data_IF_868882686677
#
_entry.id   IF_868882686677
#
_cell.length_a   1.000
_cell.length_b   1.000
_cell.length_c   1.000
_cell.angle_alpha   90.00
_cell.angle_beta   90.00
_cell.angle_gamma   90.00
#
_symmetry.space_group_name_H-M   'P 1'
#
loop_
_entity.id
_entity.type
_entity.pdbx_description
1 polymer ?
#
# COMPACT_ATOMS: atom_id res chain seq x y z
N UNK A 1 30.94 58.90 -37.76
CA UNK A 1 29.92 58.44 -37.08
C UNK A 1 28.64 58.61 -38.06
N UNK A 2 29.24 59.70 -39.36
CA UNK A 2 27.86 59.84 -40.27
C UNK A 2 27.27 58.63 -40.99
N UNK A 3 28.67 57.35 -41.54
CA UNK A 3 28.01 56.57 -41.59
C UNK A 3 26.61 55.48 -41.05
N UNK A 4 27.09 55.97 -39.60
CA UNK A 4 25.68 55.12 -38.77
C UNK A 4 24.82 55.80 -38.95
N UNK A 5 24.08 57.03 -38.97
CA UNK A 5 23.35 57.98 -38.95
C UNK A 5 22.28 57.75 -40.18
N UNK A 6 23.57 58.00 -41.83
CA UNK A 6 22.81 57.62 -42.91
C UNK A 6 22.65 56.39 -42.93
N UNK A 7 23.36 55.35 -42.76
CA UNK A 7 22.91 54.00 -42.76
C UNK A 7 22.11 53.28 -41.51
N UNK A 8 21.12 54.25 -40.96
CA UNK A 8 20.33 53.42 -39.37
C UNK A 8 19.52 52.67 -39.60
N UNK A 9 18.65 52.51 -40.59
CA UNK A 9 17.64 51.65 -41.06
C UNK A 9 18.49 50.46 -40.77
N UNK A 10 19.71 50.17 -41.57
CA UNK A 10 20.03 48.66 -42.12
C UNK A 10 20.81 48.01 -41.06
N UNK A 11 21.31 48.86 -39.77
CA UNK A 11 21.65 48.11 -37.99
C UNK A 11 20.52 48.20 -37.45
N UNK A 12 19.24 48.92 -37.47
CA UNK A 12 18.52 48.83 -37.17
C UNK A 12 17.63 47.03 -37.43
N UNK A 13 17.61 46.61 -38.97
CA UNK A 13 17.48 45.41 -39.20
C UNK A 13 18.26 44.81 -38.60
N UNK A 14 19.22 44.68 -38.73
CA UNK A 14 20.56 43.82 -38.44
C UNK A 14 20.54 43.92 -37.14
N UNK A 15 19.85 44.68 -36.15
CA UNK A 15 19.76 44.29 -34.53
C UNK A 15 18.43 43.30 -34.28
N UNK A 16 17.44 43.91 -34.94
CA UNK A 16 15.89 43.77 -34.80
C UNK A 16 15.61 41.76 -35.59
N UNK A 17 16.26 41.84 -36.32
CA UNK A 17 16.02 40.23 -36.59
C UNK A 17 16.68 39.74 -35.92
N UNK A 18 18.12 39.36 -35.75
CA UNK A 18 18.39 38.08 -34.60
C UNK A 18 17.86 38.07 -33.31
N UNK A 19 17.56 39.69 -33.04
CA UNK A 19 16.86 39.78 -31.33
C UNK A 19 15.27 39.09 -31.66
N UNK A 20 14.59 39.30 -32.61
CA UNK A 20 13.97 38.80 -32.78
C UNK A 20 13.53 37.27 -33.01
N UNK A 21 14.94 36.80 -33.85
CA UNK A 21 14.78 35.52 -33.95
C UNK A 21 15.16 34.63 -32.61
N UNK A 22 15.67 35.27 -32.08
CA UNK A 22 16.37 34.51 -30.29
C UNK A 22 15.22 34.87 -29.29
N UNK A 23 14.48 35.39 -29.29
CA UNK A 23 13.28 35.59 -28.91
C UNK A 23 12.67 34.47 -29.25
N UNK A 24 12.55 33.81 -30.27
CA UNK A 24 11.33 33.07 -30.89
C UNK A 24 12.27 31.28 -30.39
N UNK A 25 13.23 31.48 -30.29
CA UNK A 25 14.00 30.52 -30.21
C UNK A 25 13.87 29.69 -29.32
N UNK A 26 13.74 30.98 -27.82
CA UNK A 26 13.81 30.67 -26.43
C UNK A 26 12.54 30.56 -26.16
N UNK A 27 11.75 31.18 -26.40
CA UNK A 27 10.31 30.57 -26.86
C UNK A 27 9.52 29.25 -26.64
N UNK A 28 10.26 28.89 -28.23
CA UNK A 28 9.96 27.17 -28.30
C UNK A 28 10.75 26.66 -27.23
N UNK A 29 11.93 26.64 -27.25
CA UNK A 29 13.24 26.00 -26.26
C UNK A 29 12.42 26.34 -24.40
N UNK A 30 11.72 27.18 -23.99
CA UNK A 30 10.76 26.75 -22.85
C UNK A 30 9.72 26.52 -22.76
N UNK A 31 8.62 26.17 -24.37
CA UNK A 31 7.85 25.63 -23.97
C UNK A 31 7.69 24.35 -24.32
N UNK A 32 8.88 23.42 -25.08
CA UNK A 32 9.03 22.41 -25.14
C UNK A 32 10.04 21.55 -23.77
N UNK A 33 10.07 22.78 -23.07
CA UNK A 33 10.72 22.24 -21.17
C UNK A 33 9.43 22.70 -20.79
N UNK A 34 8.33 23.21 -21.13
CA UNK A 34 6.83 22.66 -19.86
C UNK A 34 6.58 22.21 -20.61
N UNK A 35 6.25 21.76 -21.51
CA UNK A 35 5.30 20.55 -22.02
C UNK A 35 6.09 19.08 -21.49
N UNK A 36 7.51 19.26 -21.66
CA UNK A 36 7.84 17.75 -20.82
C UNK A 36 7.68 17.24 -20.00
N UNK A 37 7.70 19.14 -18.98
CA UNK A 37 7.84 18.22 -17.28
C UNK A 37 6.35 18.18 -17.05
N UNK A 38 4.93 18.90 -17.66
CA UNK A 38 4.07 18.60 -17.37
C UNK A 38 3.49 17.50 -17.90
N UNK A 39 4.43 16.46 -18.84
CA UNK A 39 3.79 15.05 -19.52
C UNK A 39 4.84 14.33 -17.97
N UNK A 40 5.80 14.61 -17.17
CA UNK A 40 6.58 14.14 -16.67
C UNK A 40 5.40 14.05 -15.40
N UNK A 41 5.01 15.42 -14.89
CA UNK A 41 4.09 15.42 -13.81
C UNK A 41 2.77 14.77 -13.92
N UNK A 42 2.14 14.73 -14.82
CA UNK A 42 1.08 13.86 -15.19
C UNK A 42 1.27 12.17 -15.03
N UNK A 43 2.12 12.34 -15.43
CA UNK A 43 2.99 10.50 -15.24
C UNK A 43 3.31 10.30 -14.08
N UNK A 44 3.84 11.09 -13.05
CA UNK A 44 4.16 10.62 -11.56
C UNK A 44 2.56 11.51 -10.89
N UNK A 45 1.62 11.73 -11.10
CA UNK A 45 0.41 12.16 -10.56
C UNK A 45 -0.56 11.18 -10.53
N UNK A 46 0.00 10.48 -11.78
CA UNK A 46 -1.11 9.07 -12.49
C UNK A 46 -0.44 7.77 -11.62
N UNK A 47 1.00 7.72 -11.41
CA UNK A 47 1.53 6.57 -10.63
C UNK A 47 0.65 7.25 -9.02
N UNK A 48 1.11 8.23 -8.38
CA UNK A 48 0.79 8.89 -6.95
C UNK A 48 -0.85 8.38 -7.23
N UNK A 49 -1.49 8.45 -7.53
CA UNK A 49 -3.15 8.27 -7.67
C UNK A 49 -3.21 6.94 -7.34
N UNK A 50 -2.22 5.50 -8.59
CA UNK A 50 -2.41 4.15 -8.40
C UNK A 50 -1.68 3.55 -7.06
N UNK A 51 -0.83 4.43 -6.48
CA UNK A 51 -0.04 4.05 -5.12
C UNK A 51 -1.56 4.41 -4.02
N UNK A 52 -1.78 5.85 -3.82
CA UNK A 52 -2.93 6.09 -2.78
C UNK A 52 -4.08 5.34 -2.97
N UNK A 53 -4.67 4.63 -4.10
CA UNK A 53 -5.52 3.13 -3.99
C UNK A 53 -5.30 2.17 -3.09
N UNK A 54 -3.85 1.83 -3.63
CA UNK A 54 -3.25 0.90 -3.57
C UNK A 54 -3.23 0.81 -1.86
N UNK A 55 -2.94 1.94 -1.15
CA UNK A 55 -2.44 1.89 0.11
C UNK A 55 -3.76 2.05 0.86
N UNK A 56 -4.73 3.13 0.45
CA UNK A 56 -6.37 2.57 0.97
C UNK A 56 -6.99 1.19 0.89
N UNK A 57 -6.72 0.14 0.32
CA UNK A 57 -7.52 -0.89 -0.28
C UNK A 57 -6.44 -1.63 0.97
N UNK A 58 -5.14 -1.46 1.22
CA UNK A 58 -4.27 -2.09 2.27
C UNK A 58 -4.55 -1.60 3.67
N UNK A 59 -4.88 -0.67 3.31
CA UNK A 59 -5.45 -0.03 5.19
C UNK A 59 -6.99 -0.86 5.55
N UNK A 60 -7.68 -0.82 4.65
CA UNK A 60 -9.13 -1.53 4.85
C UNK A 60 -9.08 -2.85 5.12
N UNK A 61 -7.98 -3.44 4.36
CA UNK A 61 -8.20 -5.20 4.66
C UNK A 61 -7.19 -5.49 5.60
N UNK A 62 -6.77 -4.52 6.06
CA UNK A 62 -5.42 -4.39 7.74
C UNK A 62 -6.60 -4.59 8.75
N UNK A 63 -7.66 -3.04 8.92
CA UNK A 63 -8.58 -3.11 9.35
C UNK A 63 -9.37 -4.16 9.36
N UNK A 64 -9.80 -5.18 8.63
CA UNK A 64 -11.00 -6.13 8.32
C UNK A 64 -10.07 -7.18 9.48
N UNK A 65 -8.66 -7.44 8.71
CA UNK A 65 -7.98 -8.38 9.59
C UNK A 65 -8.09 -8.22 10.91
N UNK A 66 -7.65 -7.46 11.24
CA UNK A 66 -7.70 -7.33 12.48
C UNK A 66 -9.25 -7.41 13.41
N UNK A 67 -10.24 -6.97 12.82
CA UNK A 67 -11.25 -7.04 13.34
C UNK A 67 -11.91 -8.87 13.14
N UNK A 68 -11.27 -9.84 12.01
CA UNK A 68 -11.45 -10.79 12.05
C UNK A 68 -10.41 -11.90 13.23
N UNK A 69 -9.53 -11.54 13.30
CA UNK A 69 -8.55 -12.05 14.43
C UNK A 69 -8.85 -11.64 15.95
N UNK A 70 -9.76 -10.74 16.26
CA UNK A 70 -10.46 -10.40 17.60
C UNK A 70 -11.66 -11.16 17.42
N UNK A 71 -12.54 -11.38 16.54
CA UNK A 71 -13.62 -12.60 16.57
C UNK A 71 -13.07 -13.74 16.95
N UNK A 72 -12.05 -14.63 16.19
CA UNK A 72 -11.07 -15.73 16.44
C UNK A 72 -10.69 -15.85 17.54
N UNK A 73 -9.95 -15.11 18.20
CA UNK A 73 -9.30 -14.85 19.70
C UNK A 73 -10.29 -15.22 20.61
N UNK A 74 -11.90 -13.90 20.09
CA UNK A 74 -12.94 -14.31 21.58
C UNK A 74 -13.62 -15.62 21.18
N UNK A 75 -13.54 -16.33 20.37
CA UNK A 75 -14.53 -17.36 19.51
C UNK A 75 -13.73 -18.70 20.34
N UNK A 76 -12.08 -18.50 20.64
CA UNK A 76 -11.09 -19.84 21.23
C UNK A 76 -11.12 -19.40 22.27
N UNK A 77 -11.15 -18.49 22.55
CA UNK A 77 -11.45 -17.94 24.13
C UNK A 77 -12.72 -18.58 25.21
N UNK A 78 -13.53 -18.23 24.14
CA UNK A 78 -14.87 -19.23 24.73
C UNK A 78 -14.74 -20.55 24.34
N UNK A 79 -14.57 -21.28 23.46
CA UNK A 79 -14.15 -22.69 23.58
C UNK A 79 -13.53 -23.67 24.46
N UNK A 80 -12.26 -22.42 24.71
CA UNK A 80 -11.25 -23.30 26.36
C UNK A 80 -12.44 -23.10 27.15
N UNK A 81 -12.78 -21.95 27.60
CA UNK A 81 -13.57 -21.98 28.35
C UNK A 81 -14.46 -23.25 28.71
N UNK A 82 -15.52 -23.20 27.43
CA UNK A 82 -16.49 -24.32 27.91
C UNK A 82 -16.25 -25.63 27.94
N UNK A 83 -15.07 -26.13 27.54
CA UNK A 83 -13.95 -27.51 27.23
C UNK A 83 -13.67 -27.62 29.19
N UNK A 84 -12.84 -26.48 29.64
CA UNK A 84 -12.64 -26.79 30.63
C UNK A 84 -13.47 -26.79 31.46
N UNK A 85 -15.07 -25.92 31.65
CA UNK A 85 -15.94 -26.43 32.25
C UNK A 85 -16.91 -27.96 32.09
N UNK A 86 -16.88 -28.80 30.57
CA UNK A 86 -17.13 -29.63 30.25
C UNK A 86 -16.31 -30.60 31.13
N UNK A 87 -14.82 -30.39 31.20
CA UNK A 87 -13.57 -31.51 31.71
C UNK A 87 -13.72 -31.32 33.20
N UNK A 88 -14.13 -30.18 33.50
CA UNK A 88 -14.57 -30.05 35.06
C UNK A 88 -15.26 -30.65 35.62
N UNK A 89 -16.84 -30.87 35.06
CA UNK A 89 -18.03 -31.77 35.39
C UNK A 89 -17.61 -32.99 35.34
N UNK A 90 -16.52 -33.31 33.82
CA UNK A 90 -16.82 -34.70 33.60
C UNK A 90 -15.81 -35.34 35.05
N UNK A 91 -15.15 -34.69 35.18
CA UNK A 91 -13.77 -35.23 36.26
C UNK A 91 -14.38 -35.71 37.93
N UNK A 92 -15.96 -34.40 38.06
CA UNK A 92 -16.49 -34.28 39.37
C UNK A 92 -17.34 -35.95 39.14
N UNK A 93 -18.32 -35.87 38.14
CA UNK A 93 -19.07 -37.21 37.73
C UNK A 93 -18.34 -38.25 37.66
N UNK A 94 -17.14 -38.21 37.49
CA UNK A 94 -15.87 -39.59 37.13
C UNK A 94 -15.70 -39.67 38.48
N UNK A 95 -15.23 -38.99 39.30
CA UNK A 95 -14.67 -38.74 40.79
C UNK A 95 -15.06 -40.22 41.53
N UNK A 96 -16.09 -40.99 41.00
CA UNK A 96 -16.31 -42.20 42.02
C UNK A 96 -15.91 -43.52 41.00
N UNK A 97 -15.71 -43.17 40.41
CA UNK A 97 -15.46 -44.08 39.18
C UNK A 97 -13.84 -44.67 39.30
N UNK A 98 -13.03 -45.15 39.58
CA UNK A 98 -11.44 -45.07 39.25
C UNK A 98 -10.89 -45.69 38.41
N UNK A 99 -11.51 -46.32 37.24
CA UNK A 99 -11.13 -46.38 36.13
C UNK A 99 -11.35 -45.57 34.97
N UNK A 100 -12.13 -44.62 35.23
CA UNK A 100 -12.59 -43.47 34.43
C UNK A 100 -11.40 -42.32 34.33
N UNK A 101 -11.31 -42.32 35.19
CA UNK A 101 -9.80 -40.96 35.68
C UNK A 101 -8.53 -41.50 35.26
N UNK A 102 -8.29 -43.13 35.31
CA UNK A 102 -7.08 -43.68 34.81
C UNK A 102 -6.40 -42.79 33.51
N UNK A 103 -5.35 -42.49 33.17
CA UNK A 103 -5.13 -42.33 31.31
C UNK A 103 -5.20 -44.11 31.25
N UNK A 104 -5.41 -44.31 30.31
CA UNK A 104 -5.43 -45.74 29.49
C UNK A 104 -4.25 -45.70 29.39
N UNK A 105 -3.68 -47.07 29.63
CA UNK A 105 -2.31 -47.67 29.09
C UNK A 105 -1.74 -47.18 27.43
N UNK A 106 -0.81 -46.71 27.62
CA UNK A 106 -0.43 -46.66 26.17
C UNK A 106 -0.28 -47.84 24.80
N UNK A 107 0.14 -48.62 25.66
CA UNK A 107 0.08 -50.28 25.29
C UNK A 107 -1.17 -50.88 24.74
N UNK A 108 -2.36 -50.39 25.22
CA UNK A 108 -3.76 -50.79 24.43
C UNK A 108 -4.30 -50.01 23.80
N UNK A 109 -3.89 -48.42 23.76
CA UNK A 109 -4.26 -47.73 22.69
C UNK A 109 -3.42 -47.82 21.24
N UNK A 110 -2.38 -49.04 21.39
CA UNK A 110 -1.70 -48.63 20.55
C UNK A 110 -2.50 -49.58 18.90
N UNK A 111 -2.77 -50.56 20.18
CA UNK A 111 -4.02 -52.07 19.52
C UNK A 111 -5.43 -51.27 19.12
N UNK A 112 -5.86 -50.37 19.70
CA UNK A 112 -7.22 -49.89 19.17
C UNK A 112 -6.85 -49.03 17.98
N UNK A 113 -5.83 -48.19 17.78
CA UNK A 113 -5.37 -47.32 16.43
C UNK A 113 -4.91 -48.10 15.20
N UNK A 114 -4.90 -49.62 15.68
CA UNK A 114 -4.43 -50.50 14.34
C UNK A 114 -5.55 -51.28 13.80
#
# INVERSE_FOLDING_TARGET
>A
MTWLVSNWRTVFVALVIPAFLFLLLNRNHLSNQAEKREAELVTEQATNVALGSIIDAYQANDAANRVSTTRQLENERKLRNESDERLRRFKAAAASDDCSIKPMPGDVISVMRE
#
